data_IF_302086164776
#
_entry.id   IF_302086164776
#
_cell.length_a   1.000
_cell.length_b   1.000
_cell.length_c   1.000
_cell.angle_alpha   90.00
_cell.angle_beta   90.00
_cell.angle_gamma   90.00
#
_symmetry.space_group_name_H-M   'P 1'
#
loop_
_entity.id
_entity.type
_entity.pdbx_description
1 polymer ?
#
# COMPACT_ATOMS: atom_id res chain seq x y z
N UNK A 1 17.78 4.32 -5.82
CA UNK A 1 16.85 4.74 -4.25
C UNK A 1 17.96 3.74 -3.75
N UNK A 2 17.59 3.83 -2.16
CA UNK A 2 18.12 3.32 -1.53
C UNK A 2 18.18 1.94 -1.35
N UNK A 3 18.45 0.67 -1.17
CA UNK A 3 17.95 -0.72 -1.60
C UNK A 3 17.34 -1.02 -0.12
N UNK A 4 15.98 -1.56 -0.58
CA UNK A 4 15.51 -2.14 0.48
C UNK A 4 15.14 -3.86 0.51
N UNK A 5 15.29 -4.42 1.68
CA UNK A 5 15.46 -5.65 1.85
C UNK A 5 13.58 -6.38 2.10
N UNK A 6 13.24 -7.14 1.45
CA UNK A 6 12.10 -8.07 1.38
C UNK A 6 12.31 -9.61 0.77
N UNK A 7 11.85 -10.00 1.81
CA UNK A 7 11.71 -11.58 1.72
C UNK A 7 12.73 -12.22 1.40
N UNK A 8 14.59 -11.99 1.76
CA UNK A 8 16.09 -12.38 0.52
C UNK A 8 15.78 -11.70 -0.22
N UNK A 9 15.27 -10.41 -0.89
CA UNK A 9 15.49 -9.84 -1.99
C UNK A 9 15.78 -8.71 -1.90
N UNK A 10 16.76 -7.69 -2.21
CA UNK A 10 16.81 -6.67 -2.39
C UNK A 10 16.39 -5.86 -3.40
N UNK A 11 15.78 -5.10 -2.92
CA UNK A 11 14.65 -3.99 -4.45
C UNK A 11 15.15 -2.27 -4.08
N UNK A 12 15.23 -2.40 -5.64
CA UNK A 12 15.53 -0.31 -5.73
C UNK A 12 15.41 0.25 -7.71
N UNK A 13 15.35 1.29 -7.44
CA UNK A 13 15.82 1.82 -8.56
C UNK A 13 16.49 2.42 -8.74
N UNK A 14 16.63 2.93 -10.72
CA UNK A 14 18.36 3.26 -10.79
C UNK A 14 18.44 4.11 -12.18
N UNK A 15 18.36 5.38 -12.05
CA UNK A 15 18.56 5.83 -13.07
C UNK A 15 19.99 6.07 -14.25
N UNK A 16 19.96 5.74 -15.30
CA UNK A 16 21.13 5.65 -16.06
C UNK A 16 21.11 7.15 -16.58
N UNK A 17 22.71 6.98 -17.14
CA UNK A 17 23.07 8.78 -17.94
C UNK A 17 22.35 8.62 -19.40
N UNK A 18 21.23 9.66 -19.13
CA UNK A 18 20.44 10.12 -20.33
C UNK A 18 18.73 9.06 -20.52
N UNK A 19 18.68 8.65 -19.28
CA UNK A 19 17.43 8.18 -19.39
C UNK A 19 16.33 8.99 -18.46
N UNK A 20 15.19 9.09 -18.91
CA UNK A 20 14.29 9.99 -18.41
C UNK A 20 13.24 9.02 -17.27
N UNK A 21 13.46 8.20 -17.48
CA UNK A 21 12.85 7.12 -16.71
C UNK A 21 13.65 6.02 -16.17
N UNK A 22 13.48 5.41 -14.71
CA UNK A 22 15.01 4.51 -14.31
C UNK A 22 14.35 3.11 -14.54
N UNK A 23 15.41 1.89 -14.33
CA UNK A 23 15.00 1.30 -14.32
C UNK A 23 14.53 0.21 -12.56
N UNK A 24 14.27 -0.41 -12.88
CA UNK A 24 13.35 -0.99 -11.55
C UNK A 24 14.43 -2.63 -11.35
N UNK A 25 15.08 -2.76 -9.96
CA UNK A 25 15.92 -3.87 -10.36
C UNK A 25 15.84 -4.86 -8.88
N UNK A 26 15.88 -5.85 -9.08
CA UNK A 26 16.31 -6.74 -7.73
C UNK A 26 17.47 -7.20 -7.65
N UNK A 27 18.04 -8.14 -6.39
CA UNK A 27 18.93 -8.71 -5.91
C UNK A 27 18.54 -9.80 -4.94
N UNK A 28 19.16 -11.08 -5.20
CA UNK A 28 18.65 -11.94 -4.31
C UNK A 28 20.09 -11.64 -2.76
N UNK A 29 19.66 -11.39 -1.92
CA UNK A 29 20.40 -11.09 -0.48
C UNK A 29 21.90 -11.75 -0.52
N UNK A 30 22.20 -12.92 -0.81
CA UNK A 30 23.11 -13.50 -1.21
C UNK A 30 23.86 -13.89 -2.15
N UNK A 31 23.32 -12.81 -3.54
CA UNK A 31 23.98 -12.88 -4.97
C UNK A 31 24.45 -11.52 -5.10
N UNK A 32 25.65 -11.71 -6.35
CA UNK A 32 25.87 -10.21 -6.74
C UNK A 32 25.32 -10.08 -8.30
N UNK A 33 24.04 -10.81 -8.71
CA UNK A 33 23.40 -10.57 -9.79
C UNK A 33 22.52 -9.70 -9.48
N UNK A 34 22.51 -8.85 -10.01
CA UNK A 34 21.40 -7.92 -10.19
C UNK A 34 20.20 -8.56 -11.83
N UNK A 35 19.21 -8.44 -11.49
CA UNK A 35 17.64 -8.46 -12.05
C UNK A 35 17.32 -6.97 -12.40
N UNK A 36 17.42 -6.87 -13.91
CA UNK A 36 16.06 -5.49 -13.94
C UNK A 36 14.59 -6.11 -14.02
N UNK A 37 13.69 -5.93 -13.19
CA UNK A 37 12.26 -6.25 -13.01
C UNK A 37 11.58 -5.51 -14.12
N UNK A 38 11.69 -4.13 -13.99
CA UNK A 38 11.17 -3.14 -15.25
C UNK A 38 12.27 -2.34 -15.49
N UNK A 39 12.33 -1.98 -17.02
CA UNK A 39 12.56 -1.51 -17.69
C UNK A 39 11.84 0.13 -18.03
N UNK A 40 12.22 1.06 -17.37
CA UNK A 40 11.22 2.08 -17.49
C UNK A 40 11.66 2.94 -18.49
N UNK A 41 12.28 3.03 -18.91
CA UNK A 41 12.93 3.75 -20.03
C UNK A 41 12.88 3.29 -21.57
N UNK A 42 13.20 1.76 -21.59
CA UNK A 42 12.68 1.01 -22.67
C UNK A 42 10.94 1.02 -22.43
N UNK A 43 10.09 0.74 -21.83
CA UNK A 43 8.83 0.80 -21.84
C UNK A 43 7.87 1.88 -22.25
N UNK A 44 8.78 3.10 -21.91
CA UNK A 44 8.13 4.93 -22.12
C UNK A 44 8.53 4.93 -23.78
N UNK A 45 8.86 3.78 -24.65
CA UNK A 45 9.29 4.25 -26.11
C UNK A 45 7.84 4.33 -26.87
N UNK A 46 7.34 3.88 -26.50
CA UNK A 46 5.76 4.21 -27.52
C UNK A 46 4.73 5.09 -26.83
N UNK A 47 5.30 5.57 -26.00
CA UNK A 47 4.34 6.75 -25.65
C UNK A 47 4.12 8.11 -25.53
N UNK A 48 3.70 9.01 -25.56
CA UNK A 48 4.19 10.14 -25.11
C UNK A 48 4.17 10.95 -24.06
N UNK A 49 3.33 10.15 -23.20
CA UNK A 49 3.07 10.26 -21.46
C UNK A 49 3.31 8.85 -21.45
N UNK A 50 4.21 8.52 -20.10
CA UNK A 50 4.58 7.38 -19.51
C UNK A 50 5.17 7.64 -17.89
N UNK A 51 4.29 7.04 -16.80
CA UNK A 51 4.93 7.08 -15.83
C UNK A 51 4.27 5.62 -15.07
N UNK A 52 5.28 5.24 -14.29
CA UNK A 52 4.90 3.45 -13.38
C UNK A 52 4.88 4.40 -11.94
N UNK A 53 3.41 4.39 -11.61
CA UNK A 53 2.67 5.27 -10.79
C UNK A 53 3.40 3.71 -9.04
N UNK A 54 3.15 2.73 -8.79
CA UNK A 54 3.72 2.13 -7.75
C UNK A 54 3.65 0.64 -9.03
N UNK A 55 4.39 -0.12 -7.97
CA UNK A 55 4.25 -1.92 -8.07
C UNK A 55 4.55 -2.52 -6.33
N UNK A 56 4.07 -3.74 -6.61
CA UNK A 56 4.49 -4.69 -5.39
C UNK A 56 5.31 -5.96 -5.75
N UNK A 57 5.14 -6.71 -5.24
CA UNK A 57 5.98 -8.30 -5.12
C UNK A 57 5.14 -9.61 -4.56
N UNK A 58 4.95 -10.46 -4.89
CA UNK A 58 4.36 -11.29 -3.81
C UNK A 58 5.31 -11.62 -3.02
N UNK A 59 4.60 -12.36 -1.78
CA UNK A 59 5.86 -12.65 -0.81
C UNK A 59 6.63 -13.59 -0.75
N UNK A 60 6.51 -14.55 -2.11
CA UNK A 60 7.56 -15.32 -2.46
C UNK A 60 8.41 -14.83 -3.89
N UNK A 61 8.22 -13.92 -3.91
CA UNK A 61 9.14 -12.93 -4.61
C UNK A 61 8.67 -13.08 -6.41
N UNK A 62 8.13 -13.83 -6.51
CA UNK A 62 7.55 -14.34 -8.19
C UNK A 62 6.89 -13.58 -8.57
N UNK A 63 6.16 -13.24 -8.36
CA UNK A 63 5.17 -12.33 -9.13
C UNK A 63 5.22 -10.88 -8.78
N UNK A 64 4.94 -9.83 -9.74
CA UNK A 64 4.94 -8.43 -9.70
C UNK A 64 3.89 -7.70 -10.39
N UNK A 65 3.27 -6.95 -9.37
CA UNK A 65 2.28 -6.27 -9.93
C UNK A 65 2.65 -4.86 -10.40
N UNK A 66 2.06 -4.31 -10.86
CA UNK A 66 2.99 -2.32 -11.60
C UNK A 66 2.02 -1.95 -12.33
N UNK A 67 2.00 -0.74 -11.88
CA UNK A 67 0.66 0.40 -12.51
C UNK A 67 0.86 1.28 -13.10
N UNK A 68 0.79 1.72 -14.41
CA UNK A 68 0.80 2.56 -15.64
C UNK A 68 0.25 3.70 -15.64
N UNK A 69 0.58 4.89 -15.84
CA UNK A 69 -0.61 5.89 -16.48
C UNK A 69 0.05 6.79 -17.60
N UNK A 70 -0.36 6.17 -19.15
CA UNK A 70 -0.06 6.79 -20.45
C UNK A 70 -0.70 7.75 -20.75
N UNK A 71 -1.71 8.13 -20.43
CA UNK A 71 -2.66 9.19 -20.49
C UNK A 71 -2.57 10.43 -19.84
N UNK A 72 -1.57 10.74 -18.89
CA UNK A 72 -1.22 11.82 -17.44
C UNK A 72 -2.75 12.19 -17.16
N UNK A 73 -3.13 11.49 -16.96
CA UNK A 73 -4.70 11.44 -16.11
C UNK A 73 -4.77 11.20 -14.57
N UNK A 74 -3.58 10.43 -13.82
CA UNK A 74 -3.98 9.71 -12.68
C UNK A 74 -4.48 8.86 -13.05
N UNK A 75 -4.67 8.16 -14.08
CA UNK A 75 -5.66 7.04 -13.88
C UNK A 75 -4.73 5.66 -14.22
N UNK A 76 -4.56 4.55 -13.61
CA UNK A 76 -4.13 3.65 -14.23
C UNK A 76 -4.32 2.62 -14.91
N UNK A 77 -3.28 1.84 -15.36
CA UNK A 77 -3.43 0.50 -15.36
C UNK A 77 -2.61 -0.42 -14.95
N UNK A 78 -3.27 -1.36 -13.55
CA UNK A 78 -2.28 -2.32 -13.51
C UNK A 78 -1.93 -3.24 -14.17
N UNK A 79 -1.08 -3.93 -14.70
CA UNK A 79 -0.44 -5.10 -14.92
C UNK A 79 0.01 -6.14 -14.17
N UNK A 80 0.58 -7.32 -14.68
CA UNK A 80 1.47 -8.39 -13.38
C UNK A 80 1.85 -9.36 -14.97
N UNK A 81 2.95 -9.28 -14.04
CA UNK A 81 4.22 -10.12 -14.62
C UNK A 81 4.88 -10.56 -13.80
N UNK A 82 4.88 -12.22 -14.54
CA UNK A 82 5.23 -13.44 -13.81
C UNK A 82 7.31 -13.21 -13.45
N UNK A 83 8.31 -13.00 -12.49
CA UNK A 83 9.24 -12.60 -12.95
C UNK A 83 10.59 -13.97 -12.66
N UNK A 84 9.70 -14.99 -13.18
CA UNK A 84 10.94 -16.38 -13.36
C UNK A 84 10.74 -16.27 -14.97
N UNK A 85 9.44 -16.50 -15.43
CA UNK A 85 9.45 -16.59 -16.70
C UNK A 85 9.54 -15.47 -17.82
N UNK A 86 9.59 -13.92 -16.82
CA UNK A 86 9.79 -12.71 -17.94
C UNK A 86 8.42 -12.64 -18.72
N UNK A 87 6.92 -13.23 -18.26
CA UNK A 87 6.00 -13.18 -19.13
C UNK A 87 5.11 -12.24 -18.38
N UNK A 88 4.53 -11.24 -19.10
CA UNK A 88 2.93 -10.90 -18.56
C UNK A 88 1.69 -11.74 -18.63
N UNK A 89 1.09 -12.01 -17.78
CA UNK A 89 -0.42 -11.94 -16.93
C UNK A 89 -1.47 -11.95 -18.27
N UNK A 90 -2.21 -12.43 -19.00
CA UNK A 90 -3.13 -11.82 -19.99
C UNK A 90 -4.07 -10.45 -19.27
N UNK A 91 -4.28 -10.64 -17.91
CA UNK A 91 -5.15 -9.93 -17.87
C UNK A 91 -4.92 -8.46 -17.74
N UNK A 92 -5.31 -7.27 -17.57
CA UNK A 92 -4.88 -6.26 -17.08
C UNK A 92 -5.94 -5.31 -16.35
N UNK A 93 -5.89 -4.31 -15.17
CA UNK A 93 -6.77 -3.69 -14.09
C UNK A 93 -6.49 -2.63 -15.22
N UNK A 94 -7.93 -2.07 -15.23
CA UNK A 94 -8.34 -0.68 -15.83
C UNK A 94 -8.53 0.24 -14.80
N UNK A 95 -8.58 1.47 -15.02
CA UNK A 95 -9.26 2.64 -14.24
C UNK A 95 -9.39 2.60 -12.70
N UNK A 96 -7.54 2.31 -12.17
CA UNK A 96 -7.40 2.46 -11.08
C UNK A 96 -6.85 3.77 -10.43
N UNK A 97 -6.51 3.48 -9.12
CA UNK A 97 -5.89 4.51 -8.49
C UNK A 97 -4.26 4.47 -8.75
N UNK A 98 -3.93 3.12 -9.29
CA UNK A 98 -2.33 2.60 -9.32
C UNK A 98 -1.70 2.34 -8.17
N UNK A 99 -2.44 2.55 -7.13
CA UNK A 99 -1.65 1.43 -5.79
C UNK A 99 -2.08 -0.07 -5.71
N UNK A 100 -1.16 -0.78 -5.26
CA UNK A 100 -1.35 -1.74 -5.40
C UNK A 100 -0.82 -2.60 -4.68
N UNK A 101 -1.47 -3.77 -3.52
CA UNK A 101 -1.02 -4.47 -2.53
C UNK A 101 -0.92 -5.79 -2.89
N UNK A 102 -0.04 -6.93 -2.92
CA UNK A 102 -0.54 -7.99 -2.48
C UNK A 102 -1.02 -8.81 -0.89
N UNK A 103 -1.64 -9.54 -1.36
CA UNK A 103 -2.13 -10.32 0.24
C UNK A 103 -1.04 -11.26 -0.03
N UNK A 104 -0.76 -12.44 1.37
CA UNK A 104 0.25 -13.33 1.43
C UNK A 104 0.05 -14.54 1.30
N UNK A 105 -1.41 -14.67 0.47
CA UNK A 105 -1.35 -16.06 -0.51
C UNK A 105 -0.88 -15.81 -2.17
N UNK A 106 -0.07 -15.12 -2.58
CA UNK A 106 0.87 -14.22 -3.43
C UNK A 106 -0.37 -14.85 -4.94
N UNK A 107 -1.46 -14.17 -4.74
CA UNK A 107 -3.00 -14.86 -5.58
C UNK A 107 -3.41 -13.37 -5.52
N UNK A 108 -3.50 -13.19 -4.68
CA UNK A 108 -4.88 -12.24 -4.09
C UNK A 108 -4.02 -10.47 -4.15
N UNK A 109 -3.88 -9.60 -5.08
CA UNK A 109 -4.02 -8.33 -4.97
C UNK A 109 -5.08 -7.39 -4.83
N UNK A 110 -4.94 -6.29 -3.78
CA UNK A 110 -6.25 -4.72 -3.45
C UNK A 110 -5.37 -4.16 -4.41
N UNK A 111 -6.08 -3.13 -4.60
CA UNK A 111 -6.23 -2.23 -5.43
C UNK A 111 -7.42 -0.89 -5.36
N UNK A 112 -7.34 0.33 -5.75
CA UNK A 112 -8.67 1.33 -5.12
C UNK A 112 -8.88 2.10 -7.20
N UNK A 113 -10.04 2.29 -7.26
CA UNK A 113 -10.72 2.76 -7.90
C UNK A 113 -11.11 4.00 -7.78
N UNK A 114 -10.94 5.15 -9.19
CA UNK A 114 -11.19 6.84 -8.95
C UNK A 114 -12.62 6.83 -9.24
N UNK A 115 -13.81 7.50 -8.73
CA UNK A 115 -14.44 8.22 -9.22
C UNK A 115 -14.12 8.72 -10.40
N UNK A 116 -14.66 8.94 -11.98
CA UNK A 116 -14.37 9.40 -12.98
C UNK A 116 -13.96 10.63 -13.15
N UNK A 117 -15.09 11.46 -12.61
CA UNK A 117 -15.33 12.76 -12.55
C UNK A 117 -14.50 13.65 -11.04
N UNK A 118 -14.45 13.32 -10.10
CA UNK A 118 -13.69 14.09 -9.20
C UNK A 118 -12.25 13.72 -9.17
N UNK A 119 -12.02 12.11 -9.73
CA UNK A 119 -10.74 11.03 -9.01
C UNK A 119 -10.70 11.24 -8.18
N UNK A 120 -11.51 11.34 -7.04
CA UNK A 120 -11.71 10.94 -5.78
C UNK A 120 -10.93 9.35 -5.63
N UNK A 121 -10.36 8.63 -4.68
CA UNK A 121 -10.24 7.69 -4.35
C UNK A 121 -11.38 7.07 -3.60
N UNK A 122 -12.66 6.42 -3.73
CA UNK A 122 -13.43 5.70 -2.80
C UNK A 122 -13.65 4.38 -2.79
N UNK A 123 -12.91 3.20 -3.57
CA UNK A 123 -13.54 2.09 -3.51
C UNK A 123 -11.89 1.09 -3.50
N UNK A 124 -12.17 -0.07 -2.67
CA UNK A 124 -10.85 -0.69 -2.75
C UNK A 124 -11.69 -2.50 -3.28
N UNK A 125 -10.96 -2.78 -4.50
CA UNK A 125 -11.23 -4.54 -4.83
C UNK A 125 -10.09 -5.35 -4.28
N UNK A 126 -10.57 -6.33 -4.63
CA UNK A 126 -9.56 -7.41 -4.28
C UNK A 126 -10.02 -8.25 -5.69
N UNK A 127 -8.53 -8.21 -6.22
CA UNK A 127 -8.46 -9.48 -7.71
C UNK A 127 -8.01 -10.26 -7.42
N UNK A 128 -8.39 -11.95 -7.88
CA UNK A 128 -7.34 -13.11 -8.06
C UNK A 128 -6.79 -12.84 -9.06
N UNK A 129 -5.77 -13.39 -9.53
CA UNK A 129 -5.00 -13.63 -10.57
C UNK A 129 -5.16 -14.76 -11.30
N UNK A 130 -5.44 -14.71 -12.71
CA UNK A 130 -5.64 -15.25 -13.73
C UNK A 130 -7.26 -15.03 -13.56
N UNK A 131 -7.59 -14.16 -13.53
CA UNK A 131 -9.20 -13.96 -13.34
C UNK A 131 -9.40 -12.83 -13.66
N UNK A 132 -10.85 -12.63 -14.87
CA UNK A 132 -11.54 -11.23 -15.06
C UNK A 132 -11.22 -10.17 -14.43
N UNK A 133 -11.33 -8.36 -14.88
CA UNK A 133 -11.09 -7.93 -13.55
C UNK A 133 -12.96 -7.83 -13.27
N UNK A 134 -14.16 -8.30 -14.14
CA UNK A 134 -15.30 -8.02 -13.46
C UNK A 134 -15.67 -8.81 -13.14
N UNK A 135 -14.84 -9.97 -12.34
CA UNK A 135 -15.35 -11.20 -11.12
C UNK A 135 -14.50 -10.43 -9.86
N UNK A 136 -14.01 -9.40 -9.97
CA UNK A 136 -13.21 -8.82 -9.18
C UNK A 136 -14.28 -8.19 -7.84
N UNK A 137 -14.15 -8.33 -6.99
CA UNK A 137 -14.55 -8.18 -5.55
C UNK A 137 -14.54 -7.08 -4.58
N UNK A 138 -15.75 -6.12 -4.82
CA UNK A 138 -15.72 -4.64 -3.87
C UNK A 138 -15.55 -4.99 -2.53
N UNK A 139 -14.31 -4.95 -2.17
CA UNK A 139 -13.99 -4.84 -0.48
C UNK A 139 -14.66 -3.90 0.56
N UNK A 140 -14.52 -2.13 -0.41
CA UNK A 140 -15.36 -1.02 0.89
C UNK A 140 -15.25 -0.53 -0.47
N UNK A 141 -16.30 0.28 0.16
CA UNK A 141 -16.46 1.99 -0.70
C UNK A 141 -16.71 2.73 0.25
N UNK A 142 -16.33 3.83 0.14
CA UNK A 142 -16.10 5.20 0.95
C UNK A 142 -17.23 5.94 0.31
N UNK A 143 -18.35 6.07 0.91
CA UNK A 143 -19.73 6.64 0.43
C UNK A 143 -19.69 8.07 0.75
N UNK A 144 -18.97 8.54 1.95
CA UNK A 144 -18.75 9.99 2.12
C UNK A 144 -17.63 11.19 1.79
N UNK A 145 -17.99 11.84 0.53
CA UNK A 145 -17.49 12.56 -0.01
C UNK A 145 -16.41 12.86 -0.17
N UNK A 146 -15.96 13.38 1.41
CA UNK A 146 -15.05 14.26 2.22
C UNK A 146 -14.16 13.40 2.25
N UNK A 147 -14.13 11.97 2.43
CA UNK A 147 -13.28 11.24 2.58
C UNK A 147 -12.37 10.82 1.35
N UNK A 148 -11.41 10.03 1.37
CA UNK A 148 -10.39 9.74 0.31
C UNK A 148 -9.78 8.09 0.75
N UNK A 149 -10.01 7.00 0.26
CA UNK A 149 -9.48 5.15 0.78
C UNK A 149 -8.42 4.62 -0.16
N UNK A 150 -7.79 4.50 0.74
CA UNK A 150 -6.34 3.45 0.06
C UNK A 150 -6.09 2.65 0.87
N UNK A 151 -5.79 1.41 0.47
CA UNK A 151 -4.96 0.26 0.81
C UNK A 151 -3.32 -0.09 0.71
N UNK A 152 -3.11 -0.44 2.17
CA UNK A 152 -1.05 -0.77 2.23
C UNK A 152 -1.32 -1.95 2.97
N UNK A 153 -0.52 -2.59 3.12
CA UNK A 153 0.22 -3.85 4.02
C UNK A 153 1.06 -3.46 5.09
N UNK A 154 0.90 -3.44 6.16
CA UNK A 154 1.98 -3.28 7.58
C UNK A 154 3.00 -4.14 7.33
N UNK A 155 4.28 -3.17 8.06
CA UNK A 155 5.16 -3.75 7.43
C UNK A 155 5.87 -5.04 8.49
N UNK A 156 4.99 -5.27 9.40
CA UNK A 156 4.85 -6.43 9.77
C UNK A 156 4.61 -7.89 8.96
N UNK A 157 3.58 -7.63 7.90
CA UNK A 157 3.09 -8.28 6.52
C UNK A 157 2.07 -9.33 7.34
N UNK A 158 0.95 -8.47 8.33
CA UNK A 158 -0.01 -9.22 9.54
C UNK A 158 -1.22 -8.99 8.70
N UNK A 159 -1.17 -7.60 8.35
CA UNK A 159 -2.44 -6.89 7.93
C UNK A 159 -2.37 -6.53 6.61
N UNK A 160 -3.48 -6.26 5.88
CA UNK A 160 -3.94 -5.34 4.82
C UNK A 160 -4.74 -4.28 5.62
N UNK A 161 -4.47 -3.16 5.44
CA UNK A 161 -4.84 -1.97 5.88
C UNK A 161 -6.01 -1.26 5.27
N UNK A 162 -7.49 -1.18 5.16
CA UNK A 162 -7.85 0.24 4.44
C UNK A 162 -8.38 1.67 5.27
N UNK A 163 -7.49 2.43 4.78
CA UNK A 163 -7.44 3.50 5.45
C UNK A 163 -8.04 4.39 4.57
N UNK A 164 -9.36 5.01 5.32
CA UNK A 164 -10.33 5.88 4.91
C UNK A 164 -9.98 7.38 5.33
N UNK A 165 -9.62 9.18 5.28
CA UNK A 165 -8.88 9.82 5.69
C UNK A 165 -9.69 10.98 4.92
N UNK A 166 -9.75 12.25 5.52
CA UNK A 166 -10.34 13.49 5.10
C UNK A 166 -9.19 14.63 5.85
N UNK A 167 -9.38 15.49 6.09
CA UNK A 167 -8.26 16.85 6.40
C UNK A 167 -8.34 16.69 7.62
N UNK A 168 -9.35 16.12 8.55
CA UNK A 168 -8.93 15.84 10.52
C UNK A 168 -9.88 15.04 10.79
N UNK A 169 -10.41 13.88 9.96
CA UNK A 169 -10.35 12.62 10.51
C UNK A 169 -9.99 11.17 9.42
N UNK A 170 -9.72 9.97 10.87
CA UNK A 170 -9.09 8.88 9.96
C UNK A 170 -10.62 7.84 10.11
N UNK A 171 -10.17 6.88 9.47
CA UNK A 171 -11.14 5.39 9.74
C UNK A 171 -9.94 4.67 9.21
N UNK A 172 -9.51 3.40 9.70
CA UNK A 172 -8.66 2.37 9.56
C UNK A 172 -9.67 1.14 9.64
N UNK A 173 -9.31 0.10 8.48
CA UNK A 173 -9.80 -1.25 8.67
C UNK A 173 -8.74 -2.21 8.55
N UNK A 174 -9.22 -3.11 9.18
CA UNK A 174 -7.89 -4.38 9.02
C UNK A 174 -8.20 -5.61 8.58
N UNK A 175 -7.70 -6.61 7.54
CA UNK A 175 -7.90 -7.69 6.62
C UNK A 175 -6.21 -8.29 7.01
N UNK A 176 -6.63 -9.40 7.66
CA UNK A 176 -5.18 -10.02 7.63
C UNK A 176 -5.02 -10.70 6.66
N UNK A 177 -3.44 -10.12 6.36
CA UNK A 177 -3.29 -10.22 4.61
C UNK A 177 -2.63 -12.08 4.23
N UNK A 178 -3.27 -12.73 5.32
CA UNK A 178 -3.01 -14.33 4.74
C UNK A 178 -4.70 -14.70 4.82
N UNK A 179 -5.16 -13.84 5.33
CA UNK A 179 -7.04 -14.25 4.80
C UNK A 179 -7.77 -12.93 3.97
N UNK A 180 -7.57 -12.99 2.68
CA UNK A 180 -7.99 -11.84 2.05
C UNK A 180 -8.87 -11.96 1.61
N UNK A 181 -10.23 -12.99 2.09
CA UNK A 181 -11.47 -13.47 1.88
C UNK A 181 -12.00 -12.93 3.33
N UNK A 182 -11.37 -12.45 4.27
CA UNK A 182 -12.08 -12.21 5.70
C UNK A 182 -12.36 -9.94 5.29
N UNK A 183 -13.40 -10.12 5.52
CA UNK A 183 -14.38 -8.79 5.84
C UNK A 183 -13.42 -8.07 6.21
N UNK A 184 -13.64 -7.15 6.20
CA UNK A 184 -12.35 -5.39 6.95
C UNK A 184 -13.23 -5.51 8.20
N UNK A 185 -12.05 -5.67 9.46
CA UNK A 185 -12.78 -5.29 10.79
C UNK A 185 -12.34 -3.94 11.43
N UNK A 186 -13.48 -2.74 11.69
CA UNK A 186 -12.95 -1.33 12.32
C UNK A 186 -11.69 -1.55 13.05
N UNK A 187 -10.78 -0.60 13.12
CA UNK A 187 -9.77 -0.37 13.65
C UNK A 187 -10.85 0.36 15.18
N UNK A 188 -10.32 1.58 14.50
CA UNK A 188 -11.41 2.69 15.59
C UNK A 188 -12.57 3.55 14.67
N UNK A 189 -13.90 3.39 14.93
CA UNK A 189 -14.95 4.37 14.40
C UNK A 189 -14.51 5.65 14.11
N UNK A 190 -14.37 6.40 12.80
CA UNK A 190 -14.27 8.14 12.44
C UNK A 190 -14.74 8.84 13.79
N UNK A 191 -14.21 9.94 14.06
CA UNK A 191 -14.45 10.55 15.47
C UNK A 191 -14.43 11.99 14.40
N UNK A 192 -14.63 13.11 14.58
CA UNK A 192 -14.73 14.63 13.93
C UNK A 192 -13.39 15.06 14.76
N UNK A 193 -11.68 15.24 14.14
CA UNK A 193 -11.07 15.65 14.60
C UNK A 193 -10.37 14.69 15.65
N UNK A 194 -10.87 13.58 15.16
CA UNK A 194 -9.61 12.66 15.69
C UNK A 194 -8.68 11.83 14.54
N UNK A 195 -7.44 12.26 14.35
CA UNK A 195 -6.31 11.87 13.23
C UNK A 195 -5.50 10.88 14.16
N UNK A 196 -5.81 9.49 13.20
CA UNK A 196 -4.69 8.57 13.87
C UNK A 196 -3.76 7.77 12.71
N UNK A 197 -2.89 7.66 12.89
CA UNK A 197 -1.99 6.59 12.03
C UNK A 197 -1.57 5.28 12.68
N UNK A 198 -1.64 4.30 12.34
CA UNK A 198 -1.83 2.77 12.88
C UNK A 198 -0.32 1.48 12.34
N UNK A 199 0.89 1.27 13.45
CA UNK A 199 1.44 0.96 13.13
C UNK A 199 1.75 -0.78 13.84
N UNK A 200 1.37 -1.74 13.10
CA UNK A 200 1.80 -3.43 13.98
C UNK A 200 2.89 -4.01 14.37
N UNK A 201 3.14 -3.75 15.17
CA UNK A 201 4.44 -5.11 15.90
C UNK A 201 3.80 -6.05 16.47
N UNK A 202 4.25 -7.35 16.28
CA UNK A 202 3.61 -8.47 17.02
C UNK A 202 2.31 -8.36 17.68
N UNK A 203 2.01 -8.58 19.10
CA UNK A 203 0.87 -8.50 19.49
C UNK A 203 0.23 -7.00 19.54
N UNK A 204 0.92 -6.15 18.83
CA UNK A 204 0.18 -4.76 19.18
C UNK A 204 0.39 -3.92 18.40
N UNK A 205 -0.68 -2.85 18.12
CA UNK A 205 -0.28 -1.75 17.49
C UNK A 205 0.07 -0.60 17.80
N UNK A 206 1.11 0.09 17.42
CA UNK A 206 1.54 1.83 17.85
C UNK A 206 0.19 2.58 17.16
N UNK A 207 -0.14 3.78 17.84
CA UNK A 207 -0.99 4.92 17.58
C UNK A 207 -0.34 6.18 17.48
N UNK A 208 -0.18 6.79 16.59
CA UNK A 208 0.58 8.00 16.56
C UNK A 208 -0.78 8.87 16.17
N UNK A 209 -1.45 9.77 17.26
CA UNK A 209 -2.11 10.03 17.21
C UNK A 209 -3.08 12.30 18.01
N UNK A 210 -3.45 12.42 17.55
CA UNK A 210 -3.96 13.57 18.12
C UNK A 210 -4.99 13.60 19.31
N UNK A 211 -5.24 12.27 19.93
CA UNK A 211 -6.59 12.07 20.65
C UNK A 211 -6.51 13.03 22.13
N UNK A 212 -5.16 13.36 22.98
CA UNK A 212 -4.82 13.85 24.22
C UNK A 212 -4.24 15.45 23.88
N UNK A 213 -3.08 15.32 22.82
CA UNK A 213 -2.39 16.01 22.71
C UNK A 213 -2.45 16.38 21.23
N UNK A 214 -2.50 18.16 20.58
CA UNK A 214 -2.64 19.02 19.89
C UNK A 214 -1.19 18.54 18.83
N UNK A 215 0.05 18.33 19.55
CA UNK A 215 1.44 18.02 19.20
C UNK A 215 1.41 16.38 18.53
N UNK A 216 0.46 15.57 18.59
CA UNK A 216 0.42 14.16 19.07
C UNK A 216 1.15 13.39 20.01
N UNK A 217 0.74 12.02 20.04
CA UNK A 217 1.28 11.20 21.06
C UNK A 217 1.38 10.25 20.47
N UNK A 218 2.10 9.09 20.91
CA UNK A 218 1.92 7.91 20.70
C UNK A 218 1.27 6.62 21.37
N UNK A 219 0.34 6.34 21.41
CA UNK A 219 -0.14 5.43 22.12
C UNK A 219 -0.01 3.88 21.60
N UNK A 220 -0.73 2.62 22.33
CA UNK A 220 -0.60 1.51 22.29
C UNK A 220 -1.72 0.89 22.38
N UNK A 221 -2.15 -0.47 21.94
CA UNK A 221 -3.54 -1.26 21.67
C UNK A 221 -2.84 -2.46 21.78
N UNK A 222 -3.62 -3.73 22.41
CA UNK A 222 -3.36 -5.08 21.66
C UNK A 222 -4.39 -5.06 19.99
N UNK A 223 -3.65 -6.06 19.68
CA UNK A 223 -4.35 -6.53 18.21
C UNK A 223 -6.07 -6.69 18.50
N UNK A 224 -6.13 -7.52 19.86
CA UNK A 224 -7.16 -7.87 20.30
C UNK A 224 -8.15 -6.86 20.08
N UNK A 225 -8.25 -5.85 21.09
CA UNK A 225 -8.59 -4.80 21.08
C UNK A 225 -8.73 -3.56 20.71
N UNK A 226 -9.05 -3.23 19.55
CA UNK A 226 -8.19 -1.70 19.00
C UNK A 226 -9.39 -0.48 18.94
N UNK A 227 -9.84 -0.47 20.13
CA UNK A 227 -10.89 0.87 20.48
C UNK A 227 -10.06 1.43 21.34
N UNK A 228 -10.42 2.89 20.75
CA UNK A 228 -10.10 4.17 21.17
C UNK A 228 -9.99 4.18 22.65
N UNK A 229 -10.87 3.24 23.43
CA UNK A 229 -10.85 3.02 24.75
C UNK A 229 -9.96 2.35 25.09
N UNK A 230 -9.14 1.71 24.54
CA UNK A 230 -8.17 0.39 24.76
C UNK A 230 -6.87 1.22 24.70
N UNK A 231 -6.64 2.52 23.80
CA UNK A 231 -5.36 2.85 23.98
C UNK A 231 -4.76 3.50 25.07
N UNK A 232 -3.57 3.02 25.21
CA UNK A 232 -2.29 3.58 26.38
C UNK A 232 -1.50 4.39 25.85
N UNK A 233 -1.40 5.88 26.95
CA UNK A 233 -0.31 6.50 26.32
C UNK A 233 1.32 5.81 26.28
N UNK A 234 2.03 5.35 25.33
CA UNK A 234 3.65 5.16 25.17
C UNK A 234 4.51 6.55 25.00
N UNK A 235 4.38 7.16 24.22
CA UNK A 235 5.11 8.22 24.05
C UNK A 235 4.17 9.56 24.04
N UNK A 236 3.99 10.21 25.06
CA UNK A 236 3.61 11.12 26.07
C UNK A 236 3.89 12.78 24.79
N UNK A 237 2.72 13.46 24.03
CA UNK A 237 2.51 14.57 23.62
C UNK A 237 3.34 15.80 24.49
N UNK A 238 3.98 16.84 23.55
CA UNK A 238 4.61 17.77 24.21
C UNK A 238 3.70 19.05 23.34
N UNK A 239 4.10 20.19 24.21
CA UNK A 239 3.71 21.52 23.27
C UNK A 239 4.28 21.88 22.32
N UNK A 240 5.65 21.65 22.97
CA UNK A 240 6.80 22.71 21.97
C UNK A 240 7.07 21.41 20.83
N UNK A 241 6.63 20.19 20.66
CA UNK A 241 7.42 19.35 19.73
C UNK A 241 6.20 18.66 19.17
N UNK A 242 6.14 18.82 17.57
CA UNK A 242 5.27 17.80 17.23
C UNK A 242 5.83 16.46 16.72
N UNK A 243 5.43 15.52 16.84
CA UNK A 243 5.42 14.33 16.40
C UNK A 243 4.45 13.94 14.95
N UNK A 244 5.94 14.09 13.81
CA UNK A 244 5.19 13.94 12.15
C UNK A 244 5.39 12.57 12.05
N UNK A 245 5.96 11.40 12.72
CA UNK A 245 5.44 10.10 12.39
C UNK A 245 6.75 9.26 13.41
N UNK A 246 6.29 7.53 13.05
CA UNK A 246 6.70 6.85 13.68
C UNK A 246 7.23 5.92 12.54
N UNK A 247 8.00 4.92 12.78
CA UNK A 247 8.74 3.93 12.60
C UNK A 247 8.76 2.84 13.28
N UNK A 248 8.63 1.56 13.13
CA UNK A 248 8.82 0.47 13.65
C UNK A 248 9.50 -0.36 13.16
N UNK A 249 10.54 -1.36 14.13
CA UNK A 249 11.72 -2.73 13.08
C UNK A 249 11.80 -3.39 14.73
N UNK A 250 12.23 -4.86 14.63
CA UNK A 250 12.06 -5.44 14.92
C UNK A 250 13.28 -5.65 16.06
N UNK A 251 14.42 -5.06 15.21
CA UNK A 251 15.35 -5.32 16.45
C UNK A 251 16.27 -3.67 16.85
N UNK A 252 15.01 -2.65 16.71
CA UNK A 252 15.85 -1.37 16.77
C UNK A 252 14.86 -0.57 18.25
#
# INVERSE_FOLDING_TARGET
SVPYLFNGYYYWSRYEKGYEHPLYLRKKENSEQEEIILDGQKMSEDFEFFNIGDYDVSNDNNIMAYSLDTLSRRIYQIKIKDLISDKLYPETLENTTGSIVFANDNETIFYGKKDPVTLRSFQIYSHKLGTNQSEDVLIFQEDDETFSCYAYKTKSNEYIVINSSSTLSDEYRLIPAGNPLKKPEIFQKRERGLEYNIYHHQDQFYILTNKNHHNFSVETCSKDSTGKENWKEFISGREDVLIEGLDVFDHY
#
